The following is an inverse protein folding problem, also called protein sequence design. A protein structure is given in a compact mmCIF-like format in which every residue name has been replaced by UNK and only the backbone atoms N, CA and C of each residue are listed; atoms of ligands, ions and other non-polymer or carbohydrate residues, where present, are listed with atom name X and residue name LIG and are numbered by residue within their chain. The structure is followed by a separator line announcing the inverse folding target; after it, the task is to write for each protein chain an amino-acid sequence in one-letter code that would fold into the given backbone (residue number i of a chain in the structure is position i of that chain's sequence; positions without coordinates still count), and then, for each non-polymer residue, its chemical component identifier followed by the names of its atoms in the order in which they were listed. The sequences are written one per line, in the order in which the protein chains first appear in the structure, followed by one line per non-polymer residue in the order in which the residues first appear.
data_IF_313178743860
#
_entry.id   IF_313178743860
#
_cell.length_a   1.000
_cell.length_b   1.000
_cell.length_c   1.000
_cell.angle_alpha   90.00
_cell.angle_beta   90.00
_cell.angle_gamma   90.00
#
_symmetry.space_group_name_H-M   'P 1'
#
loop_
_entity.id
_entity.type
_entity.pdbx_description
1 polymer ?
#
# COMPACT_ATOMS: atom_id res chain seq x y z
N UNK A 1 20.56 -57.22 28.25
CA UNK A 1 20.19 -56.45 29.27
C UNK A 1 20.28 -55.15 29.04
N UNK A 2 19.06 -54.16 29.49
CA UNK A 2 18.85 -52.83 29.39
C UNK A 2 18.42 -52.13 28.00
N UNK A 3 17.39 -51.97 27.56
CA UNK A 3 16.11 -50.95 27.53
C UNK A 3 16.67 -49.86 28.07
N UNK A 4 16.25 -48.69 26.58
CA UNK A 4 15.56 -47.85 26.90
C UNK A 4 14.88 -46.90 25.16
N UNK A 5 13.83 -47.20 25.08
CA UNK A 5 12.68 -46.42 25.04
C UNK A 5 13.22 -44.77 24.61
N UNK A 6 12.95 -44.65 23.17
CA UNK A 6 11.18 -44.02 22.76
C UNK A 6 10.81 -42.63 22.78
N UNK A 7 11.26 -42.14 21.63
CA UNK A 7 10.00 -41.47 21.56
C UNK A 7 9.59 -40.87 20.43
N UNK A 8 8.34 -40.78 19.52
CA UNK A 8 7.91 -40.72 18.73
C UNK A 8 7.64 -39.61 18.26
N UNK A 9 8.20 -38.76 16.92
CA UNK A 9 7.43 -37.33 16.55
C UNK A 9 6.41 -37.46 15.80
N UNK A 10 5.09 -37.69 15.71
CA UNK A 10 4.62 -37.87 14.42
C UNK A 10 4.53 -35.98 14.15
N UNK A 11 4.74 -36.32 12.98
CA UNK A 11 4.94 -35.37 11.95
C UNK A 11 3.53 -35.82 11.11
N UNK A 12 2.81 -34.35 11.18
CA UNK A 12 1.69 -34.91 9.95
C UNK A 12 2.00 -34.29 8.88
N UNK A 13 2.33 -35.39 8.01
CA UNK A 13 2.06 -35.16 5.97
C UNK A 13 0.79 -34.28 5.72
N UNK A 14 0.92 -32.81 5.13
CA UNK A 14 -0.04 -32.79 4.25
C UNK A 14 0.32 -32.58 3.07
N UNK A 15 -0.06 -33.04 2.55
CA UNK A 15 0.03 -33.54 1.46
C UNK A 15 -1.25 -32.38 0.96
N UNK A 16 -0.64 -31.51 -0.23
CA UNK A 16 -1.78 -30.87 -0.63
C UNK A 16 -1.30 -31.34 -2.30
N UNK A 17 -1.70 -32.01 -3.21
CA UNK A 17 -1.61 -32.83 -4.98
C UNK A 17 -2.39 -31.67 -5.23
N UNK A 18 -1.98 -30.59 -6.26
CA UNK A 18 -3.03 -29.84 -6.89
C UNK A 18 -2.15 -29.81 -8.34
N UNK A 19 -2.15 -30.80 -9.06
CA UNK A 19 -1.73 -30.39 -11.03
C UNK A 19 -3.17 -29.84 -11.11
N UNK A 20 -2.64 -28.66 -12.05
CA UNK A 20 -3.50 -28.18 -12.79
C UNK A 20 -2.60 -27.10 -13.72
N UNK A 21 -2.92 -28.03 -15.13
CA UNK A 21 -2.05 -27.31 -15.99
C UNK A 21 -2.95 -26.45 -16.67
N UNK A 22 -1.92 -25.21 -16.51
CA UNK A 22 -2.71 -23.56 -17.31
C UNK A 22 -1.53 -22.58 -17.04
N UNK A 23 -0.45 -22.43 -17.56
CA UNK A 23 0.26 -21.28 -17.57
C UNK A 23 -0.02 -19.69 -17.55
N UNK A 24 -0.57 -19.77 -16.31
CA UNK A 24 -0.54 -18.11 -16.35
C UNK A 24 1.03 -17.52 -15.30
N UNK A 25 1.46 -16.81 -16.69
CA UNK A 25 2.66 -16.20 -15.92
C UNK A 25 2.03 -14.85 -14.97
N UNK A 26 2.37 -15.25 -13.82
CA UNK A 26 1.85 -14.05 -13.06
C UNK A 26 3.26 -13.72 -12.58
N UNK A 27 3.42 -12.46 -13.14
CA UNK A 27 4.72 -11.25 -12.45
C UNK A 27 5.10 -11.27 -10.86
N UNK A 28 5.92 -12.10 -10.58
CA UNK A 28 6.39 -11.94 -9.54
C UNK A 28 6.78 -11.07 -8.76
N UNK A 29 6.05 -10.38 -8.17
CA UNK A 29 6.18 -9.14 -7.48
C UNK A 29 6.82 -9.35 -6.18
N UNK A 30 8.79 -8.29 -6.91
CA UNK A 30 9.24 -8.54 -5.22
C UNK A 30 8.99 -8.07 -4.27
N UNK A 31 8.48 -8.70 -2.74
CA UNK A 31 8.15 -8.56 -1.67
C UNK A 31 9.22 -7.47 -1.34
N UNK A 32 9.16 -6.50 -0.69
CA UNK A 32 9.93 -5.69 -0.04
C UNK A 32 9.85 -6.34 1.63
N UNK A 33 10.92 -6.90 1.66
CA UNK A 33 10.79 -7.27 3.11
C UNK A 33 11.92 -6.54 4.06
N UNK A 34 11.44 -6.42 5.40
CA UNK A 34 11.85 -6.11 6.44
C UNK A 34 13.21 -5.09 6.35
N UNK A 35 13.29 -3.78 6.44
CA UNK A 35 14.56 -3.05 6.30
C UNK A 35 15.37 -3.03 4.92
N UNK A 36 13.94 -2.71 3.86
CA UNK A 36 14.64 -1.54 2.60
C UNK A 36 15.64 -2.57 1.97
N UNK A 37 15.36 -4.04 1.75
CA UNK A 37 15.75 -5.33 1.64
C UNK A 37 15.11 -6.00 0.28
N UNK A 38 15.72 -6.21 -0.89
CA UNK A 38 15.26 -6.90 -1.83
C UNK A 38 16.37 -7.81 -2.16
N UNK A 39 15.55 -9.23 -1.61
CA UNK A 39 15.92 -10.23 -2.20
C UNK A 39 15.90 -10.54 -3.81
N UNK A 40 16.58 -10.91 -4.64
CA UNK A 40 16.66 -11.05 -6.32
C UNK A 40 16.61 -12.83 -6.59
N UNK A 41 15.63 -13.59 -6.12
CA UNK A 41 15.90 -15.20 -6.32
C UNK A 41 16.05 -15.71 -7.12
N UNK A 42 16.13 -15.36 -8.36
CA UNK A 42 16.47 -16.24 -9.92
C UNK A 42 16.82 -14.84 -10.46
N UNK A 43 18.31 -14.90 -11.35
CA UNK A 43 18.61 -14.39 -12.41
C UNK A 43 17.70 -14.23 -14.15
N UNK A 44 16.18 -13.64 -13.62
CA UNK A 44 15.22 -13.49 -14.07
C UNK A 44 15.67 -12.95 -15.93
N UNK A 45 15.43 -13.36 -17.22
CA UNK A 45 15.46 -13.23 -18.03
C UNK A 45 14.46 -12.37 -18.56
N UNK A 46 14.59 -10.94 -17.89
CA UNK A 46 13.18 -9.91 -17.81
C UNK A 46 13.70 -8.48 -16.80
N UNK A 47 12.73 -7.68 -17.28
CA UNK A 47 12.54 -6.34 -16.12
C UNK A 47 11.92 -6.70 -14.98
N UNK A 48 12.78 -6.40 -14.25
CA UNK A 48 11.99 -6.72 -12.58
C UNK A 48 12.07 -5.32 -12.52
N UNK A 49 10.34 -4.80 -11.96
CA UNK A 49 10.06 -3.26 -11.10
C UNK A 49 10.63 -3.51 -10.02
N UNK A 50 11.25 -2.09 -9.27
CA UNK A 50 11.58 -1.86 -7.72
C UNK A 50 10.88 -0.62 -7.75
N UNK A 51 9.71 -0.58 -6.81
CA UNK A 51 9.65 0.98 -6.45
C UNK A 51 10.69 1.27 -5.38
N UNK A 52 10.84 2.38 -5.33
CA UNK A 52 11.57 3.49 -4.43
C UNK A 52 11.25 4.44 -4.01
N UNK A 53 11.72 5.40 -2.82
CA UNK A 53 10.77 6.59 -2.46
C UNK A 53 12.07 7.27 -2.17
N UNK A 54 11.51 8.64 -2.88
CA UNK A 54 12.40 9.35 -2.99
C UNK A 54 13.24 9.75 -1.73
N UNK A 55 14.43 9.89 -1.45
CA UNK A 55 15.51 10.45 -0.55
C UNK A 55 15.23 9.20 0.68
N UNK A 56 15.17 7.74 0.10
CA UNK A 56 15.41 6.35 0.83
C UNK A 56 16.36 5.52 -0.35
N UNK A 57 16.77 4.89 0.47
CA UNK A 57 17.72 3.71 -0.06
C UNK A 57 17.42 2.52 -0.10
N UNK A 58 17.47 1.13 -0.91
CA UNK A 58 17.35 0.07 -0.42
C UNK A 58 18.77 -0.69 -0.58
N UNK A 59 18.71 -1.64 -0.22
CA UNK A 59 20.16 -3.10 -0.81
C UNK A 59 19.36 -3.83 -1.40
N UNK A 60 19.85 -4.40 -3.03
CA UNK A 60 19.45 -5.21 -3.80
C UNK A 60 20.54 -6.70 -3.64
N UNK A 61 20.15 -7.59 -3.13
CA UNK A 61 20.72 -8.58 -3.15
C UNK A 61 20.54 -9.63 -3.91
N UNK A 62 21.90 -10.07 -5.05
CA UNK A 62 22.03 -10.52 -5.74
C UNK A 62 22.35 -11.92 -5.90
N UNK A 63 22.10 -12.87 -6.39
CA UNK A 63 22.43 -14.78 -6.46
C UNK A 63 23.51 -14.89 -7.16
N UNK A 64 23.89 -13.80 -8.09
CA UNK A 64 25.51 -14.25 -8.92
C UNK A 64 25.85 -12.59 -8.67
N UNK A 65 27.25 -13.03 -8.93
CA UNK A 65 28.14 -11.68 -8.34
C UNK A 65 27.99 -10.93 -10.40
N UNK A 66 28.27 -9.51 -9.80
CA UNK A 66 28.41 -8.54 -11.05
C UNK A 66 29.58 -8.50 -11.20
N UNK A 67 29.64 -7.99 -12.53
CA UNK A 67 30.65 -7.19 -12.81
C UNK A 67 30.89 -5.26 -12.89
N UNK A 68 29.62 -5.17 -13.18
CA UNK A 68 29.27 -3.91 -13.97
C UNK A 68 27.87 -3.37 -13.72
N UNK A 69 27.64 -2.35 -13.20
CA UNK A 69 26.65 -1.80 -12.84
C UNK A 69 25.98 -0.34 -13.91
N UNK A 70 25.24 -0.46 -14.88
CA UNK A 70 24.91 0.87 -15.36
C UNK A 70 23.74 1.64 -15.20
N UNK A 71 23.29 2.56 -14.33
CA UNK A 71 22.01 3.41 -14.33
C UNK A 71 21.78 4.47 -15.66
N UNK A 72 20.45 4.53 -16.14
CA UNK A 72 20.36 5.71 -17.20
C UNK A 72 20.14 6.81 -17.06
N UNK A 73 19.45 7.19 -15.68
CA UNK A 73 19.37 8.33 -15.32
C UNK A 73 19.81 8.41 -13.94
N UNK A 74 20.69 9.38 -13.30
CA UNK A 74 22.02 9.40 -12.31
C UNK A 74 20.72 10.65 -11.61
N UNK A 75 19.93 11.53 -12.34
CA UNK A 75 19.02 12.58 -11.18
C UNK A 75 17.74 12.32 -11.03
N UNK A 76 17.19 10.86 -11.18
CA UNK A 76 16.26 9.75 -10.72
C UNK A 76 16.74 8.78 -9.48
N UNK A 77 17.63 8.34 -9.80
CA UNK A 77 18.43 7.36 -9.01
C UNK A 77 20.15 7.37 -8.96
N UNK A 78 20.41 6.61 -7.77
CA UNK A 78 22.05 6.10 -7.89
C UNK A 78 21.73 4.89 -7.57
N UNK A 79 23.22 4.10 -8.11
CA UNK A 79 23.41 2.88 -7.27
C UNK A 79 25.17 3.02 -7.30
N UNK A 80 25.01 2.15 -5.94
CA UNK A 80 26.29 1.94 -5.73
C UNK A 80 27.05 0.99 -5.42
N UNK A 81 27.71 -0.40 -6.21
CA UNK A 81 28.26 -1.77 -5.91
C UNK A 81 28.74 -1.44 -4.35
N UNK A 82 28.28 -2.21 -3.45
CA UNK A 82 28.91 -2.66 -2.35
C UNK A 82 29.39 -4.03 -2.25
N UNK A 83 29.28 -5.06 -3.17
CA UNK A 83 30.07 -6.28 -3.16
C UNK A 83 29.51 -6.56 -4.22
N UNK A 84 30.33 -7.64 -4.97
CA UNK A 84 29.75 -8.39 -6.28
C UNK A 84 28.75 -9.11 -5.89
N UNK A 85 27.59 -8.88 -5.04
CA UNK A 85 26.33 -9.64 -4.63
C UNK A 85 25.57 -8.80 -4.24
N UNK A 86 25.86 -7.61 -3.78
CA UNK A 86 25.05 -6.41 -3.18
C UNK A 86 24.91 -4.96 -4.16
N UNK A 87 24.03 -4.52 -4.76
CA UNK A 87 24.02 -3.07 -4.77
C UNK A 87 23.23 -2.37 -4.06
N UNK A 88 23.32 -1.17 -3.16
CA UNK A 88 23.02 0.31 -2.75
C UNK A 88 22.26 0.80 -3.74
N UNK A 89 20.70 1.09 -4.06
CA UNK A 89 20.68 2.27 -4.94
C UNK A 89 19.60 2.61 -4.11
N UNK A 90 19.75 4.22 -4.69
CA UNK A 90 18.95 5.22 -3.70
C UNK A 90 17.84 6.13 -4.48
N UNK A 91 16.71 6.33 -4.07
CA UNK A 91 15.90 7.57 -5.09
C UNK A 91 16.23 8.72 -4.61
N UNK A 92 16.63 9.72 -5.93
CA UNK A 92 16.80 11.28 -5.72
C UNK A 92 15.54 11.89 -6.31
N UNK A 93 14.96 11.69 -7.54
CA UNK A 93 14.26 11.97 -8.09
C UNK A 93 13.04 11.68 -8.58
N UNK A 94 11.64 12.32 -8.29
CA UNK A 94 10.61 11.65 -8.41
C UNK A 94 10.70 10.56 -10.77
N UNK A 95 10.19 9.92 -10.82
CA UNK A 95 10.40 9.18 -12.25
C UNK A 95 11.02 8.10 -12.44
N UNK A 96 11.07 7.28 -13.84
CA UNK A 96 11.39 6.30 -13.54
C UNK A 96 12.80 5.93 -14.43
N UNK A 97 13.98 4.69 -14.14
CA UNK A 97 14.82 4.96 -14.37
C UNK A 97 14.83 3.48 -14.53
N UNK A 98 16.13 2.91 -15.63
CA UNK A 98 16.38 1.62 -15.34
C UNK A 98 18.36 1.30 -14.99
N UNK A 99 18.57 0.63 -14.10
CA UNK A 99 19.25 -0.38 -13.67
C UNK A 99 19.72 -1.76 -14.31
N UNK A 100 21.02 -1.84 -15.32
CA UNK A 100 21.37 -2.36 -16.27
C UNK A 100 22.30 -3.10 -15.24
N UNK A 101 22.56 -4.57 -15.15
CA UNK A 101 23.29 -5.47 -14.17
C UNK A 101 24.29 -6.38 -15.37
N UNK A 102 25.53 -6.26 -15.12
CA UNK A 102 26.67 -7.52 -16.39
C UNK A 102 27.54 -8.40 -15.19
N UNK A 103 27.67 -9.14 -15.59
CA UNK A 103 28.12 -10.19 -15.35
C UNK A 103 29.65 -10.33 -15.68
N UNK A 104 30.35 -11.24 -15.49
CA UNK A 104 31.92 -11.65 -15.48
C UNK A 104 32.07 -11.81 -17.15
N UNK A 105 31.17 -12.21 -18.01
CA UNK A 105 31.39 -12.39 -19.45
C UNK A 105 30.56 -11.15 -20.29
N UNK A 106 30.19 -10.01 -19.51
CA UNK A 106 29.46 -9.45 -20.42
C UNK A 106 27.82 -9.49 -20.84
N UNK A 107 27.45 -10.55 -20.13
CA UNK A 107 26.58 -10.94 -20.42
C UNK A 107 25.18 -9.79 -19.58
N UNK A 108 24.35 -9.39 -20.29
CA UNK A 108 23.51 -9.09 -18.97
C UNK A 108 22.46 -9.88 -18.17
N UNK A 109 22.52 -9.85 -16.96
CA UNK A 109 22.25 -10.69 -16.13
C UNK A 109 20.99 -10.49 -14.92
N UNK A 110 20.29 -9.05 -15.18
CA UNK A 110 19.02 -8.50 -14.83
C UNK A 110 19.31 -6.64 -15.50
N UNK A 111 17.86 -6.51 -15.10
CA UNK A 111 17.41 -5.21 -15.88
C UNK A 111 16.58 -5.01 -14.66
N UNK A 112 16.64 -3.95 -13.69
CA UNK A 112 15.97 -3.43 -12.85
C UNK A 112 15.19 -1.64 -13.54
N UNK A 113 13.90 -1.60 -13.31
CA UNK A 113 12.97 -1.09 -13.52
C UNK A 113 12.66 0.09 -12.06
N UNK A 114 13.40 0.81 -12.17
CA UNK A 114 13.44 1.96 -10.79
C UNK A 114 12.11 3.06 -10.85
N UNK A 115 11.17 2.33 -10.12
CA UNK A 115 10.36 3.59 -10.21
C UNK A 115 9.86 4.37 -8.53
N UNK A 116 10.73 5.23 -9.10
CA UNK A 116 10.71 6.50 -7.65
C UNK A 116 9.99 7.67 -7.73
N UNK A 117 9.01 7.30 -6.03
CA UNK A 117 8.23 8.08 -6.15
C UNK A 117 7.71 8.67 -4.64
N UNK A 118 6.40 8.68 -3.88
CA UNK A 118 6.32 9.47 -2.68
C UNK A 118 6.09 8.22 -2.09
N UNK A 119 6.44 8.30 -0.52
CA UNK A 119 6.01 7.41 0.49
C UNK A 119 4.77 7.52 0.54
N UNK A 120 3.94 6.33 0.33
CA UNK A 120 2.65 6.33 0.21
C UNK A 120 1.95 5.82 1.54
N UNK A 121 3.22 4.79 2.16
CA UNK A 121 2.50 4.12 3.52
C UNK A 121 2.74 5.40 4.49
N UNK A 122 3.48 5.79 4.74
CA UNK A 122 3.69 7.70 5.30
C UNK A 122 2.61 8.23 5.55
N UNK A 123 2.32 8.67 3.82
CA UNK A 123 1.19 9.53 3.41
C UNK A 123 -0.33 9.05 4.18
N UNK A 124 -0.87 7.24 3.91
CA UNK A 124 -1.48 6.83 4.46
C UNK A 124 -1.77 6.73 6.17
N UNK A 125 -0.51 6.68 6.65
CA UNK A 125 -0.39 6.55 8.08
C UNK A 125 -0.78 7.91 8.67
N UNK A 126 -0.30 8.75 8.18
CA UNK A 126 -0.52 10.28 8.44
C UNK A 126 -2.08 10.86 8.24
N UNK A 127 -2.90 9.82 7.31
CA UNK A 127 -4.03 10.57 6.65
C UNK A 127 -4.93 9.41 7.93
N UNK A 128 -4.60 8.38 7.95
CA UNK A 128 -5.37 7.68 8.99
C UNK A 128 -5.36 8.56 10.85
N UNK A 129 -3.94 9.02 10.86
CA UNK A 129 -3.77 9.84 12.31
C UNK A 129 -4.88 10.82 12.29
N UNK A 130 -4.76 12.08 11.34
CA UNK A 130 -5.47 12.81 11.43
C UNK A 130 -7.05 12.89 10.97
N UNK A 131 -7.45 11.93 10.50
CA UNK A 131 -9.00 12.19 9.88
C UNK A 131 -9.15 10.29 9.80
N UNK A 132 -9.04 10.39 11.64
CA UNK A 132 -9.38 8.57 10.99
C UNK A 132 -10.91 7.73 11.05
N UNK A 133 -11.80 9.09 10.71
CA UNK A 133 -13.47 8.74 10.00
C UNK A 133 -13.18 8.59 8.33
N UNK A 134 -11.82 8.73 7.95
CA UNK A 134 -12.35 8.75 6.32
C UNK A 134 -11.18 7.76 5.78
N UNK A 135 -12.18 6.34 6.31
CA UNK A 135 -11.47 5.16 5.88
C UNK A 135 -11.33 5.19 4.43
N UNK A 136 -12.44 5.60 3.68
CA UNK A 136 -12.34 4.82 2.38
C UNK A 136 -10.93 6.10 1.41
N UNK A 137 -10.23 6.60 1.68
CA UNK A 137 -9.39 6.87 1.11
C UNK A 137 -8.15 6.31 0.58
N UNK A 138 -8.28 6.19 -1.09
CA UNK A 138 -6.87 4.81 -1.00
C UNK A 138 -6.09 6.10 -1.74
N UNK A 139 -4.89 6.11 -1.75
CA UNK A 139 -3.82 6.58 -2.48
C UNK A 139 -3.20 5.69 -3.67
N UNK A 140 -2.84 6.41 -4.43
CA UNK A 140 -2.15 5.81 -5.84
C UNK A 140 -1.12 6.56 -6.46
N UNK A 141 0.67 5.92 -6.20
CA UNK A 141 1.47 6.70 -6.81
C UNK A 141 1.25 6.31 -8.42
N UNK A 142 2.29 7.29 -9.09
CA UNK A 142 2.13 7.42 -10.68
C UNK A 142 2.99 7.92 -11.09
N UNK A 143 4.57 7.73 -11.43
CA UNK A 143 5.99 8.73 -11.59
C UNK A 143 6.08 9.42 -10.91
N UNK A 144 5.17 10.56 -11.77
CA UNK A 144 5.30 12.17 -10.60
C UNK A 144 4.26 12.92 -9.87
N UNK A 145 2.99 11.85 -9.95
CA UNK A 145 1.95 12.46 -9.33
C UNK A 145 1.52 11.06 -8.21
N UNK A 146 0.11 11.68 -7.40
CA UNK A 146 0.05 11.00 -6.83
C UNK A 146 -1.63 11.47 -6.98
N UNK A 147 -2.73 10.21 -6.85
CA UNK A 147 -4.03 9.80 -7.18
C UNK A 147 -4.34 9.53 -5.62
N UNK A 148 -5.42 10.24 -5.54
CA UNK A 148 -5.67 10.59 -4.29
C UNK A 148 -7.79 9.71 -4.67
N UNK A 149 -8.53 9.14 -3.96
CA UNK A 149 -9.54 8.59 -4.69
C UNK A 149 -10.18 8.14 -3.95
N UNK A 150 -11.60 7.89 -4.13
CA UNK A 150 -12.35 7.20 -2.65
C UNK A 150 -13.63 8.54 -2.29
N UNK A 151 -14.09 8.21 -1.21
CA UNK A 151 -15.28 8.53 -0.55
C UNK A 151 -15.12 9.58 0.82
N UNK A 152 -14.94 10.90 0.77
CA UNK A 152 -15.04 11.55 2.01
C UNK A 152 -16.70 11.98 2.24
N UNK A 153 -16.52 12.21 3.62
CA UNK A 153 -17.78 12.70 4.64
C UNK A 153 -18.30 14.15 4.35
N UNK A 154 -17.34 15.18 3.59
CA UNK A 154 -17.75 16.48 3.71
C UNK A 154 -16.70 17.28 2.47
N UNK A 155 -17.05 18.48 1.89
CA UNK A 155 -16.17 19.40 1.45
C UNK A 155 -15.01 19.83 2.40
N UNK A 156 -15.23 20.23 3.26
CA UNK A 156 -14.08 20.52 3.93
C UNK A 156 -13.30 19.52 4.51
N UNK A 157 -13.81 17.63 4.72
CA UNK A 157 -12.59 17.09 4.74
C UNK A 157 -11.95 16.63 3.97
N UNK A 158 -12.65 16.56 2.53
CA UNK A 158 -11.96 16.69 1.06
C UNK A 158 -10.41 17.61 1.00
N UNK A 159 -10.79 18.76 0.98
CA UNK A 159 -9.74 19.56 1.96
C UNK A 159 -8.35 19.35 2.50
N UNK A 160 -9.41 19.48 3.60
CA UNK A 160 -8.13 18.31 4.97
C UNK A 160 -7.00 17.31 4.44
N UNK A 161 -8.17 16.34 3.42
CA UNK A 161 -7.39 14.89 2.39
C UNK A 161 -6.08 15.76 1.79
N UNK A 162 -6.47 16.58 0.78
CA UNK A 162 -5.63 17.28 -0.15
C UNK A 162 -4.79 18.23 0.48
N UNK A 163 -5.03 18.74 1.27
CA UNK A 163 -3.79 19.37 2.12
C UNK A 163 -2.75 18.75 2.77
N UNK A 164 -3.13 17.56 3.68
CA UNK A 164 -2.15 16.50 3.83
C UNK A 164 -1.54 15.73 2.55
N UNK A 165 -2.22 15.19 1.47
CA UNK A 165 -1.50 14.93 0.37
C UNK A 165 -0.21 15.70 -0.03
N UNK A 166 -0.96 17.05 -0.30
CA UNK A 166 0.07 18.19 -0.88
C UNK A 166 1.45 18.61 -0.02
N UNK A 167 1.30 18.09 1.38
CA UNK A 167 2.44 18.50 1.86
C UNK A 167 3.03 17.13 1.75
N UNK A 168 2.96 15.94 1.43
CA UNK A 168 3.72 14.92 1.01
C UNK A 168 4.46 14.64 -0.55
N UNK A 169 3.38 15.32 -1.53
CA UNK A 169 3.67 14.84 -2.88
C UNK A 169 3.80 16.37 -3.45
N UNK A 170 4.95 16.97 -3.46
CA UNK A 170 5.05 18.37 -3.53
C UNK A 170 4.82 18.44 -5.23
N UNK A 171 4.92 17.74 -5.82
CA UNK A 171 4.85 17.88 -7.59
C UNK A 171 3.26 17.72 -8.05
N UNK A 172 2.96 17.16 -7.81
CA UNK A 172 1.08 16.98 -8.13
C UNK A 172 0.10 15.67 -7.95
N UNK A 173 -0.96 16.66 -7.49
CA UNK A 173 -2.49 15.70 -7.02
C UNK A 173 -3.25 15.47 -8.21
N UNK A 174 -3.65 14.59 -8.14
CA UNK A 174 -5.16 13.96 -8.87
C UNK A 174 -6.25 13.62 -8.00
N UNK A 175 -7.05 14.74 -7.80
CA UNK A 175 -8.32 14.61 -7.00
C UNK A 175 -9.25 13.80 -8.28
N UNK A 176 -9.87 12.15 -7.40
CA UNK A 176 -10.49 11.68 -7.98
C UNK A 176 -11.45 11.28 -6.16
N UNK A 177 -11.23 12.24 -5.38
CA UNK A 177 -12.42 12.07 -4.14
C UNK A 177 -14.18 12.43 -4.36
N UNK A 178 -14.88 11.53 -3.90
CA UNK A 178 -16.37 11.84 -3.82
C UNK A 178 -16.38 11.96 -2.51
N UNK A 179 -17.46 13.33 -2.36
CA UNK A 179 -18.42 13.59 -1.17
C UNK A 179 -19.50 12.64 -1.46
N UNK A 180 -19.86 11.81 -0.19
CA UNK A 180 -20.30 10.92 0.30
C UNK A 180 -20.96 11.40 1.42
N UNK A 181 -22.19 12.16 1.55
CA UNK A 181 -22.25 13.02 3.21
C UNK A 181 -23.13 11.48 3.98
N UNK A 182 -22.23 11.33 4.78
CA UNK A 182 -22.88 10.37 5.87
C UNK A 182 -25.01 10.86 5.53
N UNK A 183 -25.34 10.02 5.65
CA UNK A 183 -27.03 9.91 5.94
C UNK A 183 -26.95 10.77 7.24
N UNK A 184 -27.94 11.99 6.89
CA UNK A 184 -28.34 12.65 8.19
C UNK A 184 -28.65 11.38 9.40
N UNK A 185 -28.08 11.60 10.39
CA UNK A 185 -28.52 10.46 11.45
C UNK A 185 -30.40 10.94 11.15
N UNK A 186 -30.54 9.76 11.65
CA UNK A 186 -32.76 9.66 11.48
C UNK A 186 -33.22 10.78 12.11
N UNK A 187 -33.70 11.94 11.29
CA UNK A 187 -34.03 12.85 11.68
C UNK A 187 -35.07 12.70 13.37
N UNK A 188 -34.12 13.30 14.13
CA UNK A 188 -34.94 12.99 15.28
C UNK A 188 -36.47 13.44 14.96
N UNK A 189 -37.06 12.29 15.77
CA UNK A 189 -38.31 11.74 14.87
C UNK A 189 -39.07 13.47 15.69
N UNK A 190 -39.94 14.30 14.59
CA UNK A 190 -40.59 15.80 15.31
C UNK A 190 -40.75 15.36 16.90
N UNK A 191 -40.42 15.99 17.86
CA UNK A 191 -41.43 16.17 18.95
C UNK A 191 -42.82 15.47 18.70
N UNK A 192 -43.07 14.51 19.23
CA UNK A 192 -44.56 13.54 19.17
C UNK A 192 -45.25 14.62 19.94
N UNK A 193 -45.93 15.54 19.41
CA UNK A 193 -46.53 16.58 20.26
C UNK A 193 -47.64 15.79 21.01
N UNK A 194 -47.25 15.22 22.65
CA UNK A 194 -48.29 15.15 22.96
C UNK A 194 -49.45 15.01 22.51
N UNK A 195 -50.78 14.60 22.07
CA UNK A 195 -52.40 15.13 21.93
C UNK A 195 -52.65 14.79 23.25
N UNK A 196 -52.83 15.46 24.05
CA UNK A 196 -54.35 15.19 25.12
C UNK A 196 -55.61 15.21 24.58
N UNK A 197 -56.26 14.16 24.61
CA UNK A 197 -57.80 14.49 24.17
C UNK A 197 -58.32 14.24 25.68
N UNK A 198 -59.09 15.35 25.66
CA UNK A 198 -59.87 15.26 26.62
C UNK A 198 -61.46 14.47 26.59
N UNK A 199 -61.38 13.56 26.97
CA UNK A 199 -63.07 12.77 26.88
C UNK A 199 -63.76 13.81 28.28
N UNK A 200 -64.72 14.31 27.60
CA UNK A 200 -65.52 14.88 28.42
C UNK A 200 -66.86 13.42 28.58
N UNK A 201 -67.02 12.94 29.47
CA UNK A 201 -68.36 11.63 29.93
C UNK A 201 -69.24 12.10 31.17
N UNK A 202 -70.28 12.98 31.12
CA UNK A 202 -70.85 13.70 32.24
C UNK A 202 -70.39 14.91 32.17
N UNK A 203 -70.09 14.76 33.81
CA UNK A 203 -69.64 15.84 34.68
C UNK A 203 -68.24 15.66 34.98
N UNK A 204 -67.79 14.36 34.42
CA UNK A 204 -66.19 13.88 34.72
C UNK A 204 -65.41 14.19 33.60
N UNK A 205 -64.46 15.15 34.00
CA UNK A 205 -63.60 15.21 32.40
C UNK A 205 -62.58 14.29 33.21
N UNK A 206 -61.50 12.97 32.03
CA UNK A 206 -60.67 12.00 32.19
C UNK A 206 -59.67 12.72 30.89
N UNK A 207 -58.43 13.14 31.17
CA UNK A 207 -57.74 13.44 30.34
C UNK A 207 -56.44 12.18 30.23
N UNK A 208 -56.67 11.92 28.86
CA UNK A 208 -55.58 10.65 28.61
C UNK A 208 -54.46 11.40 27.92
N UNK A 209 -53.03 11.18 27.76
CA UNK A 209 -52.06 11.22 27.42
C UNK A 209 -51.72 9.84 26.40
N UNK A 210 -51.29 10.58 24.72
CA UNK A 210 -50.98 9.66 23.86
C UNK A 210 -49.76 10.06 23.59
#
# INVERSE_FOLDING_TARGET
MSLFKGHEQVGAHWMCAFAIAGGVMVPMVATAGEEGRIHVTTAAKGTQQVALVVGKSTTVDLPVPIKRASLANPEIADAIVLSPRQIYVTGKGYGSTNLTLWGKDDQVLAVFDLDVGVDLVRLQQQLGELLPDETNVHLKSTHDHVAVSGTVSSEARLNQVLAVAEAYAPKRIINFLKIYPEPAGNPVPPDVQTVTVEVIKGTAVNSVKF
#
